data_IF_428486723369
#
_entry.id   IF_428486723369
#
_cell.length_a   1.000
_cell.length_b   1.000
_cell.length_c   1.000
_cell.angle_alpha   90.00
_cell.angle_beta   90.00
_cell.angle_gamma   90.00
#
_symmetry.space_group_name_H-M   'P 1'
#
loop_
_entity.id
_entity.type
_entity.pdbx_description
1 polymer ?
#
# COMPACT_ATOMS: atom_id res chain seq x y z
N UNK A 1 -0.21 18.14 10.95
CA UNK A 1 -0.06 17.38 11.91
C UNK A 1 1.63 16.75 12.25
N UNK A 2 1.48 17.21 13.57
CA UNK A 2 3.07 16.68 14.01
C UNK A 2 3.08 14.98 13.34
N UNK A 3 4.62 15.23 13.17
CA UNK A 3 5.19 13.47 13.33
C UNK A 3 4.59 12.99 15.35
N UNK A 4 5.41 13.56 16.06
CA UNK A 4 5.02 13.07 17.22
C UNK A 4 3.79 12.68 17.74
N UNK A 5 2.45 13.65 16.84
CA UNK A 5 0.85 13.16 17.18
C UNK A 5 0.54 12.16 16.37
N UNK A 6 1.34 11.19 14.92
CA UNK A 6 0.64 10.32 14.66
C UNK A 6 1.30 9.69 14.42
N UNK A 7 2.45 9.44 14.44
CA UNK A 7 3.41 8.25 14.41
C UNK A 7 3.76 7.30 15.28
N UNK A 8 3.44 7.90 17.02
CA UNK A 8 3.54 6.80 17.75
C UNK A 8 1.90 5.66 17.95
N UNK A 9 0.96 6.67 17.30
CA UNK A 9 -0.51 6.03 17.61
C UNK A 9 -0.15 5.06 15.90
N UNK A 10 -0.16 5.23 14.99
CA UNK A 10 -0.08 4.71 13.88
C UNK A 10 0.63 3.23 14.27
N UNK A 11 2.27 3.67 14.96
CA UNK A 11 2.59 2.37 15.20
C UNK A 11 2.23 1.32 16.22
N UNK A 12 1.06 1.87 16.95
CA UNK A 12 0.66 1.08 17.69
C UNK A 12 -0.74 0.56 17.64
N UNK A 13 -1.13 1.04 16.51
CA UNK A 13 -2.35 0.30 15.64
C UNK A 13 -1.42 -0.44 14.65
N UNK A 14 -0.39 -0.51 14.13
CA UNK A 14 0.39 -1.50 13.19
C UNK A 14 1.03 -2.69 14.17
N UNK A 15 1.73 -2.44 15.27
CA UNK A 15 2.11 -3.49 15.99
C UNK A 15 0.46 -4.41 16.89
N UNK A 16 -0.79 -3.78 16.74
CA UNK A 16 -1.79 -4.46 17.11
C UNK A 16 -2.35 -5.75 15.54
N UNK A 17 -2.35 -4.94 14.31
CA UNK A 17 -2.51 -5.71 13.25
C UNK A 17 -1.94 -6.58 12.55
N UNK A 18 -0.38 -6.12 13.26
CA UNK A 18 0.89 -7.58 12.96
C UNK A 18 0.11 -8.31 13.49
N UNK A 19 -0.24 -8.68 14.92
CA UNK A 19 -0.76 -10.04 15.57
C UNK A 19 -2.42 -10.65 14.83
N UNK A 20 -3.17 -9.90 14.30
CA UNK A 20 -4.24 -10.35 13.76
C UNK A 20 -3.93 -11.10 12.32
N UNK A 21 -2.86 -9.88 11.91
CA UNK A 21 -2.43 -10.35 10.53
C UNK A 21 -1.95 -11.86 10.15
N UNK A 22 -0.97 -12.14 11.13
CA UNK A 22 0.00 -12.84 11.54
C UNK A 22 -1.30 -14.16 11.45
N UNK A 23 -2.01 -14.41 12.00
CA UNK A 23 -3.07 -15.51 12.83
C UNK A 23 -4.32 -15.67 11.18
N UNK A 24 -4.33 -14.63 10.28
CA UNK A 24 -5.13 -14.32 9.07
C UNK A 24 -4.74 -15.80 8.09
N UNK A 25 -5.72 -16.53 8.13
CA UNK A 25 -6.21 -17.18 6.55
C UNK A 25 -5.32 -16.09 5.04
N UNK A 26 -5.72 -15.20 5.15
CA UNK A 26 -5.04 -14.03 4.08
C UNK A 26 -3.83 -14.16 4.00
N UNK A 27 -2.81 -14.08 5.22
CA UNK A 27 -1.31 -13.67 4.86
C UNK A 27 -0.58 -15.52 4.76
N UNK A 28 -1.56 -16.25 5.26
CA UNK A 28 -1.06 -17.59 5.10
C UNK A 28 0.25 -17.93 6.07
N UNK A 29 0.76 -16.82 7.00
CA UNK A 29 2.12 -17.06 7.84
C UNK A 29 2.84 -18.78 7.86
N UNK A 30 1.53 -19.75 8.27
CA UNK A 30 2.44 -21.19 8.17
C UNK A 30 2.89 -21.75 6.90
N UNK A 31 2.17 -21.35 5.52
CA UNK A 31 2.33 -21.73 4.80
C UNK A 31 3.21 -21.37 3.89
N UNK A 32 3.82 -19.90 3.88
CA UNK A 32 4.55 -19.39 4.03
C UNK A 32 5.98 -19.99 5.07
N UNK A 33 6.23 -20.01 6.11
CA UNK A 33 7.28 -20.80 6.71
C UNK A 33 7.46 -22.15 6.42
N UNK A 34 6.27 -23.03 5.68
CA UNK A 34 6.65 -24.03 4.75
C UNK A 34 7.09 -24.56 3.52
N UNK A 35 7.51 -23.02 3.50
CA UNK A 35 8.17 -22.93 1.96
C UNK A 35 6.78 -22.85 0.47
N UNK A 36 5.29 -22.50 1.11
CA UNK A 36 4.20 -22.66 0.03
C UNK A 36 5.22 -21.59 -1.08
N UNK A 37 5.76 -20.34 -0.68
CA UNK A 37 6.29 -19.34 -1.72
C UNK A 37 7.71 -19.51 -2.11
N UNK A 38 7.49 -18.84 -3.36
CA UNK A 38 9.15 -18.77 -4.11
C UNK A 38 10.11 -17.74 -2.99
N UNK A 39 9.54 -16.66 -2.00
CA UNK A 39 9.96 -16.14 -1.46
C UNK A 39 10.62 -16.87 -0.16
N UNK A 40 12.15 -17.60 -0.13
CA UNK A 40 12.22 -18.70 1.06
C UNK A 40 12.98 -17.83 2.05
N UNK A 41 12.56 -17.74 3.40
CA UNK A 41 13.16 -17.15 4.54
C UNK A 41 14.67 -17.05 4.57
N UNK A 42 15.51 -18.18 4.06
CA UNK A 42 16.65 -18.25 4.06
C UNK A 42 17.13 -17.38 2.99
N UNK A 43 16.40 -16.80 2.20
CA UNK A 43 17.27 -15.93 1.15
C UNK A 43 16.15 -14.63 1.45
N UNK A 44 15.67 -14.28 2.30
CA UNK A 44 15.23 -12.96 2.26
C UNK A 44 15.77 -12.43 4.01
N UNK A 45 16.05 -11.03 4.42
CA UNK A 45 16.59 -10.32 5.18
C UNK A 45 15.63 -8.70 5.27
N UNK A 46 15.75 -9.03 6.71
CA UNK A 46 14.76 -8.01 7.24
C UNK A 46 15.32 -6.83 8.23
N UNK A 47 14.58 -5.68 7.73
CA UNK A 47 15.37 -4.41 8.83
C UNK A 47 14.07 -3.53 8.87
N UNK A 48 14.24 -3.30 10.23
CA UNK A 48 13.20 -2.46 10.70
C UNK A 48 13.72 -1.37 10.67
N UNK A 49 13.12 -0.44 9.70
CA UNK A 49 13.03 1.27 10.17
C UNK A 49 11.99 1.99 9.28
N UNK A 50 12.10 3.58 9.74
CA UNK A 50 10.97 4.03 8.90
C UNK A 50 11.57 4.32 6.99
N UNK A 51 10.52 4.12 6.63
CA UNK A 51 11.06 3.88 5.20
C UNK A 51 11.47 5.01 4.61
N UNK A 52 11.71 6.56 4.98
CA UNK A 52 12.53 6.80 4.72
C UNK A 52 14.25 7.25 5.36
N UNK A 53 14.26 5.97 6.08
CA UNK A 53 15.68 5.87 6.49
C UNK A 53 15.87 4.78 6.53
N UNK A 54 15.62 4.23 4.81
CA UNK A 54 15.89 3.01 5.05
C UNK A 54 17.20 2.89 3.55
N UNK A 55 17.88 3.74 3.52
CA UNK A 55 18.97 4.07 2.71
C UNK A 55 20.26 4.04 3.31
N UNK A 56 20.05 4.75 5.02
CA UNK A 56 20.99 4.69 5.59
C UNK A 56 21.04 2.86 6.14
N UNK A 57 19.63 2.96 6.79
CA UNK A 57 19.45 1.27 7.41
C UNK A 57 20.39 -0.15 6.59
N UNK A 58 19.83 0.31 5.16
CA UNK A 58 20.60 -0.73 4.23
C UNK A 58 21.90 -0.44 4.25
N UNK A 59 22.38 0.49 4.73
CA UNK A 59 23.78 0.40 4.57
C UNK A 59 24.46 1.13 3.00
N UNK A 60 23.57 1.64 2.30
CA UNK A 60 23.89 1.91 0.67
C UNK A 60 23.44 0.98 0.09
N UNK A 61 23.29 -0.59 0.26
CA UNK A 61 22.83 -1.59 -0.91
C UNK A 61 21.98 -0.91 -1.83
N UNK A 62 21.91 -0.98 -3.11
CA UNK A 62 21.44 -0.88 -3.92
C UNK A 62 20.74 -2.29 -4.88
N UNK A 63 19.54 -1.83 -5.02
CA UNK A 63 19.17 -3.08 -5.66
C UNK A 63 18.00 -2.72 -6.99
N UNK A 64 18.00 -3.73 -8.10
CA UNK A 64 17.85 -3.91 -9.48
C UNK A 64 16.30 -3.80 -9.24
N UNK A 65 15.05 -4.17 -7.93
CA UNK A 65 14.13 -3.96 -8.42
C UNK A 65 13.89 -3.06 -6.36
N UNK A 66 13.06 -2.51 -6.94
CA UNK A 66 12.28 -1.33 -5.61
C UNK A 66 10.90 -2.00 -5.87
N UNK A 67 10.66 -2.11 -4.74
CA UNK A 67 8.92 -2.79 -4.86
C UNK A 67 8.64 -2.19 -3.70
N UNK A 68 7.01 -1.82 -4.27
CA UNK A 68 6.26 -1.38 -3.17
C UNK A 68 4.48 -1.06 -3.69
N UNK A 69 3.97 -1.78 -2.34
CA UNK A 69 2.44 -1.64 -2.82
C UNK A 69 1.39 -2.60 -1.89
N UNK A 70 -0.04 -2.46 -2.16
CA UNK A 70 -0.86 -2.85 -1.93
C UNK A 70 -0.81 -1.85 -0.20
N UNK A 71 -1.89 -0.68 -0.55
CA UNK A 71 -1.87 0.03 0.91
C UNK A 71 -0.65 0.58 1.38
N UNK A 72 0.50 0.60 0.61
CA UNK A 72 1.73 1.44 1.36
C UNK A 72 1.54 3.15 1.59
N UNK A 73 1.45 3.02 0.40
CA UNK A 73 1.57 4.86 0.13
C UNK A 73 1.00 5.40 0.96
N UNK A 74 -0.73 5.25 1.51
CA UNK A 74 -1.72 5.77 2.22
C UNK A 74 -0.78 6.34 3.84
N UNK A 75 0.20 5.49 4.12
CA UNK A 75 1.09 5.56 5.56
C UNK A 75 2.14 6.63 5.12
N UNK A 76 2.14 7.40 3.99
CA UNK A 76 3.53 8.28 3.96
C UNK A 76 2.80 9.75 3.72
N UNK A 77 3.46 10.56 4.71
CA UNK A 77 3.03 12.18 4.29
C UNK A 77 4.02 12.84 3.52
N UNK A 78 4.72 12.23 2.90
CA UNK A 78 5.88 12.82 1.75
C UNK A 78 6.31 12.16 0.65
N UNK A 79 4.77 11.74 -0.49
CA UNK A 79 5.59 10.94 -1.48
C UNK A 79 6.72 11.52 -2.22
N UNK A 80 7.98 12.56 -1.79
CA UNK A 80 8.86 13.83 -2.64
C UNK A 80 9.76 12.94 -2.36
N UNK A 81 9.71 13.00 -0.54
CA UNK A 81 11.10 12.33 0.00
C UNK A 81 10.63 10.77 -0.33
N UNK A 82 9.98 10.25 0.17
CA UNK A 82 9.81 8.69 -0.53
C UNK A 82 10.30 8.15 -1.47
N UNK A 83 10.13 9.08 -3.28
CA UNK A 83 10.39 9.03 -4.29
C UNK A 83 12.13 8.77 -4.42
N UNK A 84 12.35 9.80 -3.46
CA UNK A 84 14.25 10.07 -3.64
C UNK A 84 14.55 8.52 -2.80
N UNK A 85 13.74 8.03 -1.69
CA UNK A 85 14.28 6.70 -1.37
C UNK A 85 14.35 5.95 -2.49
N UNK A 86 12.98 5.67 -2.70
CA UNK A 86 13.32 4.93 -4.22
C UNK A 86 14.16 5.00 -5.46
N UNK A 87 14.61 6.23 -5.46
CA UNK A 87 15.95 6.72 -6.64
C UNK A 87 17.36 6.08 -5.65
N UNK A 88 17.54 6.38 -4.30
CA UNK A 88 18.60 5.87 -3.67
C UNK A 88 18.89 4.39 -3.55
N UNK A 89 17.94 3.73 -3.76
CA UNK A 89 17.99 2.31 -3.63
C UNK A 89 18.15 1.35 -5.03
N UNK A 90 17.87 2.24 -5.78
CA UNK A 90 18.04 1.39 -6.85
C UNK A 90 19.28 1.47 -7.60
N UNK A 91 19.73 0.65 -8.60
CA UNK A 91 21.22 0.22 -9.15
C UNK A 91 21.12 0.83 -10.34
N UNK A 92 21.85 0.69 -10.73
CA UNK A 92 21.90 0.72 -11.98
C UNK A 92 21.55 0.14 -12.81
N UNK A 93 20.23 1.07 -14.31
CA UNK A 93 19.28 0.29 -14.74
C UNK A 93 18.65 -0.49 -13.93
N UNK A 94 18.14 -0.30 -12.96
CA UNK A 94 16.87 -0.76 -12.00
C UNK A 94 15.68 0.19 -12.23
N UNK A 95 14.58 -0.48 -12.24
CA UNK A 95 13.32 -0.11 -11.62
C UNK A 95 12.65 -0.27 -10.64
N UNK A 96 11.16 1.09 -9.96
CA UNK A 96 10.75 0.61 -9.19
C UNK A 96 9.68 0.11 -10.03
N UNK A 97 8.86 -0.89 -9.11
CA UNK A 97 7.27 -1.30 -9.52
C UNK A 97 6.58 -1.14 -8.14
N UNK A 98 5.85 -0.32 -8.55
CA UNK A 98 4.55 0.04 -7.72
C UNK A 98 3.33 -0.44 -8.42
N UNK A 99 2.01 -1.54 -6.92
CA UNK A 99 1.18 -2.05 -7.00
C UNK A 99 0.12 -1.34 -5.85
N UNK A 100 -0.71 -0.26 -5.97
CA UNK A 100 -0.98 0.09 -5.08
C UNK A 100 -2.24 0.71 -5.30
N UNK A 101 -3.41 0.55 -4.64
CA UNK A 101 -5.16 0.59 -3.95
C UNK A 101 -5.15 2.07 -5.05
N UNK A 102 -6.27 2.26 -5.70
CA UNK A 102 -6.76 3.49 -5.87
C UNK A 102 -7.19 4.05 -5.53
N UNK A 103 -6.53 5.57 -5.51
CA UNK A 103 -7.63 6.82 -4.45
C UNK A 103 -8.86 7.06 -5.01
N UNK A 104 -9.50 6.41 -5.89
CA UNK A 104 -10.84 6.91 -6.03
C UNK A 104 -12.12 5.65 -5.46
N UNK A 105 -11.31 4.94 -4.64
CA UNK A 105 -11.59 3.77 -3.64
C UNK A 105 -11.82 4.51 -2.69
N UNK A 106 -11.18 5.51 -1.74
CA UNK A 106 -11.34 6.37 -0.82
C UNK A 106 -12.25 7.18 -0.58
N UNK A 107 -12.69 7.32 -2.15
CA UNK A 107 -13.91 9.20 -2.29
C UNK A 107 -15.56 8.21 -2.33
N UNK A 108 -15.43 7.19 -1.91
CA UNK A 108 -16.59 5.78 -1.98
C UNK A 108 -16.84 6.12 -0.63
N UNK A 109 -18.31 6.23 -0.59
CA UNK A 109 -18.99 4.93 1.11
C UNK A 109 -18.43 3.56 0.89
N UNK A 110 -18.98 3.53 1.90
CA UNK A 110 -18.64 1.87 2.17
C UNK A 110 -18.99 0.54 1.59
N UNK A 111 -20.20 0.95 0.85
CA UNK A 111 -20.81 0.24 -0.22
C UNK A 111 -20.36 0.54 -1.79
N UNK A 112 -19.30 1.24 -1.88
CA UNK A 112 -18.60 1.59 -2.86
C UNK A 112 -19.54 2.17 -4.24
N UNK A 113 -20.71 2.78 -4.19
CA UNK A 113 -22.09 3.30 -4.69
C UNK A 113 -21.88 4.70 -4.60
N UNK A 114 -21.65 5.74 -3.52
CA UNK A 114 -21.52 7.11 -3.89
C UNK A 114 -20.08 7.70 -3.70
N UNK A 115 -20.24 9.02 -4.37
CA UNK A 115 -19.13 9.61 -3.80
C UNK A 115 -19.19 10.67 -2.93
N UNK A 116 -19.35 10.47 -1.55
CA UNK A 116 -18.94 10.92 -0.22
C UNK A 116 -18.04 11.58 0.33
N UNK A 117 -16.56 11.52 -0.36
CA UNK A 117 -15.93 12.22 0.25
C UNK A 117 -14.70 12.83 -1.07
N UNK A 118 -13.96 13.68 -0.63
CA UNK A 118 -12.91 14.68 -1.58
C UNK A 118 -11.98 13.56 -2.16
N UNK A 119 -11.70 13.75 -3.32
CA UNK A 119 -10.51 13.20 -3.71
C UNK A 119 -9.31 13.89 -3.59
N UNK A 120 -9.32 15.14 -4.04
CA UNK A 120 -8.28 15.90 -3.09
C UNK A 120 -8.22 16.46 -2.10
N UNK A 121 -7.56 15.54 -1.24
CA UNK A 121 -7.65 15.82 0.35
C UNK A 121 -6.14 16.32 1.11
N UNK A 122 -6.42 17.44 1.55
CA UNK A 122 -5.09 18.39 2.11
C UNK A 122 -4.19 17.32 3.34
N UNK A 123 -3.53 16.81 3.66
CA UNK A 123 -2.84 16.34 4.67
C UNK A 123 -3.50 15.24 5.33
N UNK A 124 -2.75 14.54 6.50
CA UNK A 124 -3.03 13.23 7.05
C UNK A 124 -4.64 13.20 7.84
N UNK A 125 -5.48 12.23 7.85
CA UNK A 125 -6.64 12.34 8.31
C UNK A 125 -6.67 11.30 9.10
N UNK A 126 -7.47 10.99 10.23
CA UNK A 126 -7.42 10.01 11.45
C UNK A 126 -8.80 9.33 11.31
N UNK A 127 -8.79 8.36 11.28
CA UNK A 127 -9.78 7.30 11.17
C UNK A 127 -9.48 6.32 12.75
N UNK A 128 -10.93 5.45 12.49
CA UNK A 128 -10.81 4.73 13.97
C UNK A 128 -11.75 3.97 13.45
N UNK A 129 -10.90 2.52 12.86
CA UNK A 129 -11.65 1.18 12.33
C UNK A 129 -11.07 0.31 13.79
N UNK A 130 -12.50 -0.17 14.08
CA UNK A 130 -11.91 -1.50 15.03
C UNK A 130 -12.01 -2.66 14.55
N UNK A 131 -11.38 -2.94 12.78
CA UNK A 131 -10.99 -4.22 12.25
C UNK A 131 -10.27 -3.63 11.09
N UNK A 132 -9.31 -4.73 10.35
CA UNK A 132 -8.88 -4.24 9.23
C UNK A 132 -8.67 -4.96 8.01
N UNK A 133 -8.10 -5.14 6.96
CA UNK A 133 -8.57 -6.07 5.85
C UNK A 133 -8.89 -7.75 5.84
N UNK A 134 -8.31 -7.87 7.13
CA UNK A 134 -8.37 -9.67 7.15
C UNK A 134 -9.45 -9.69 8.18
N UNK A 135 -9.64 -10.96 8.30
CA UNK A 135 -10.63 -11.85 9.21
C UNK A 135 -9.71 -11.62 10.52
N UNK A 136 -10.33 -11.55 11.65
CA UNK A 136 -9.89 -11.53 13.53
C UNK A 136 -10.54 -10.68 14.37
N UNK A 137 -10.16 -10.66 15.50
CA UNK A 137 -10.97 -9.77 16.28
C UNK A 137 -10.48 -8.33 16.25
N UNK A 138 -11.41 -7.34 17.00
CA UNK A 138 -11.37 -6.26 16.96
C UNK A 138 -10.10 -5.62 17.51
N UNK A 139 -9.19 -4.98 16.91
CA UNK A 139 -8.37 -4.16 17.11
C UNK A 139 -8.43 -3.53 18.64
N UNK A 140 -7.78 -3.22 19.66
CA UNK A 140 -7.42 -2.68 21.20
C UNK A 140 -7.13 -1.09 20.49
N UNK A 141 -5.99 -0.58 19.73
CA UNK A 141 -5.69 0.45 18.79
C UNK A 141 -6.10 0.53 17.84
N UNK A 142 -7.34 1.26 17.64
CA UNK A 142 -8.04 1.38 16.25
C UNK A 142 -7.84 2.92 15.75
N UNK A 143 -7.40 3.71 16.58
CA UNK A 143 -7.16 5.03 15.67
C UNK A 143 -5.70 4.84 14.87
N UNK A 144 -5.75 5.56 13.47
CA UNK A 144 -5.06 5.54 12.83
C UNK A 144 -5.34 6.74 11.76
N UNK A 145 -3.75 7.26 11.67
CA UNK A 145 -3.67 8.30 10.72
C UNK A 145 -3.03 8.20 9.06
N UNK A 146 -3.89 8.37 7.76
CA UNK A 146 -3.66 8.26 6.97
C UNK A 146 -3.67 9.34 5.85
N UNK A 147 -2.50 9.32 4.60
CA UNK A 147 -2.79 10.39 3.34
C UNK A 147 -3.03 9.98 2.41
N UNK A 148 -4.17 10.50 1.79
CA UNK A 148 -4.98 10.01 0.43
C UNK A 148 -3.70 11.02 -0.51
N UNK A 149 -3.01 10.00 -1.62
CA UNK A 149 -2.21 10.57 -2.47
C UNK A 149 -3.00 10.34 -4.34
N UNK A 150 -3.42 11.73 -4.60
CA UNK A 150 -3.98 11.54 -6.36
C UNK A 150 -3.41 10.91 -6.59
N UNK A 151 -3.32 9.72 -7.93
CA UNK A 151 -2.71 9.72 -8.56
C UNK A 151 -1.43 10.43 -9.18
N UNK A 152 -2.28 11.45 -9.86
CA UNK A 152 -1.30 12.70 -10.47
C UNK A 152 -0.23 13.31 -9.51
N UNK A 153 -0.17 13.08 -8.32
CA UNK A 153 1.02 13.10 -7.09
C UNK A 153 2.22 12.14 -7.14
N UNK A 154 1.10 10.87 -7.32
CA UNK A 154 2.46 9.75 -7.58
C UNK A 154 2.85 9.64 -8.34
N UNK A 155 2.59 10.06 -9.36
CA UNK A 155 2.96 9.86 -10.94
C UNK A 155 4.16 11.05 -10.85
N UNK A 156 4.33 12.60 -10.54
CA UNK A 156 4.71 13.43 -10.60
C UNK A 156 5.78 13.21 -9.67
N UNK A 157 5.41 12.79 -8.30
CA UNK A 157 6.91 12.36 -7.27
C UNK A 157 8.01 11.48 -7.89
N UNK A 158 7.74 10.81 -8.41
CA UNK A 158 8.46 9.77 -9.20
C UNK A 158 9.12 10.37 -10.21
N UNK A 159 8.46 11.20 -10.92
CA UNK A 159 8.98 11.83 -12.12
C UNK A 159 9.93 12.88 -11.92
N UNK A 160 9.90 13.51 -10.62
CA UNK A 160 10.91 14.91 -9.83
C UNK A 160 12.19 14.10 -9.64
N UNK A 161 11.96 12.86 -8.91
CA UNK A 161 12.82 12.33 -8.59
C UNK A 161 13.95 11.80 -9.71
N UNK A 162 13.76 11.84 -10.94
CA UNK A 162 14.58 11.73 -12.50
C UNK A 162 14.06 10.10 -12.67
N UNK A 163 12.74 9.61 -12.43
CA UNK A 163 12.33 8.41 -12.66
C UNK A 163 11.57 8.79 -14.20
N UNK A 164 12.20 7.47 -15.34
CA UNK A 164 11.12 7.51 -16.00
C UNK A 164 10.02 6.98 -16.15
N UNK A 165 8.61 7.14 -15.93
CA UNK A 165 7.49 5.98 -16.10
C UNK A 165 7.56 5.33 -17.27
N UNK A 166 7.56 4.21 -17.37
CA UNK A 166 7.52 3.01 -18.48
C UNK A 166 6.12 3.03 -18.77
N UNK A 167 5.20 2.65 -18.04
CA UNK A 167 3.79 2.64 -17.91
C UNK A 167 2.94 3.02 -16.56
N UNK A 168 1.96 3.34 -17.03
CA UNK A 168 0.60 3.63 -15.69
C UNK A 168 -0.58 2.34 -16.47
N UNK A 169 -0.41 1.49 -15.67
CA UNK A 169 -2.17 0.45 -15.79
C UNK A 169 -2.70 1.00 -13.76
N UNK A 170 -4.40 1.48 -14.50
CA UNK A 170 -5.45 0.96 -13.77
C UNK A 170 -6.32 -0.30 -13.80
N UNK A 171 -6.87 -1.01 -12.77
CA UNK A 171 -7.14 -2.37 -13.08
C UNK A 171 -8.46 -2.15 -12.33
N UNK A 172 -9.56 -2.81 -12.89
CA UNK A 172 -11.16 -2.69 -12.36
C UNK A 172 -10.84 -4.08 -11.35
N UNK A 173 -9.89 -4.08 -10.51
CA UNK A 173 -10.11 -5.49 -9.18
C UNK A 173 -9.18 -5.18 -8.01
N UNK A 174 -9.71 -5.58 -7.27
CA UNK A 174 -8.87 -5.41 -5.58
C UNK A 174 -8.48 -6.84 -5.33
N UNK A 175 -7.59 -6.37 -4.57
CA UNK A 175 -6.96 -7.70 -3.77
C UNK A 175 -7.73 -8.52 -2.16
N UNK A 176 -8.79 -8.01 -2.22
CA UNK A 176 -9.40 -8.27 -1.02
C UNK A 176 -11.25 -7.60 -1.36
N UNK A 177 -11.86 -7.88 -0.71
CA UNK A 177 -13.19 -7.34 -0.34
C UNK A 177 -13.16 -5.78 -0.26
N UNK A 178 -13.17 -4.76 -0.96
CA UNK A 178 -12.79 -3.57 -0.28
C UNK A 178 -14.06 -2.95 -0.05
N UNK A 179 -15.41 -3.28 -1.29
CA UNK A 179 -16.73 -2.96 -0.83
C UNK A 179 -17.39 -4.45 -0.67
N UNK A 180 -18.63 -4.58 0.16
CA UNK A 180 -19.58 -5.80 0.48
C UNK A 180 -19.72 -6.30 -0.92
N UNK A 181 -20.35 -5.33 -1.82
CA UNK A 181 -20.41 -5.52 -3.22
C UNK A 181 -19.77 -6.37 -4.70
N UNK A 182 -18.73 -6.39 -4.06
CA UNK A 182 -17.31 -7.26 -4.93
C UNK A 182 -17.63 -8.52 -5.03
N UNK A 183 -17.58 -9.33 -6.12
CA UNK A 183 -17.70 -10.59 -6.28
C UNK A 183 -16.12 -11.27 -6.83
N UNK A 184 -15.62 -12.49 -5.64
CA UNK A 184 -14.59 -12.99 -5.70
C UNK A 184 -14.04 -13.69 -7.41
N UNK A 185 -13.39 -13.62 -8.20
CA UNK A 185 -13.31 -14.27 -9.49
C UNK A 185 -12.40 -15.69 -9.26
N UNK A 186 -12.55 -16.54 -10.24
CA UNK A 186 -11.56 -17.54 -10.15
C UNK A 186 -10.08 -17.51 -9.63
N UNK A 187 -9.25 -16.31 -10.07
CA UNK A 187 -8.54 -15.87 -9.68
C UNK A 187 -7.96 -15.79 -8.38
N UNK A 188 -9.10 -15.39 -7.58
CA UNK A 188 -9.23 -14.64 -6.19
C UNK A 188 -9.34 -12.93 -6.01
N UNK A 189 -9.32 -12.52 -7.37
CA UNK A 189 -9.66 -11.03 -7.67
C UNK A 189 -11.18 -10.38 -7.39
N UNK A 190 -11.07 -9.52 -6.44
CA UNK A 190 -12.68 -8.87 -6.10
C UNK A 190 -12.80 -7.80 -7.43
N UNK A 191 -14.23 -8.18 -7.69
CA UNK A 191 -14.57 -7.30 -8.96
C UNK A 191 -15.93 -6.90 -8.49
N UNK A 192 -16.44 -5.41 -9.05
CA UNK A 192 -18.23 -5.14 -9.80
C UNK A 192 -18.69 -6.68 -9.94
N UNK A 193 -20.11 -6.93 -9.92
CA UNK A 193 -20.61 -7.99 -10.68
C UNK A 193 -20.67 -7.21 -11.94
N UNK A 194 -20.91 -8.41 -12.95
CA UNK A 194 -21.43 -8.18 -13.99
C UNK A 194 -22.63 -7.55 -14.21
N UNK A 195 -22.80 -6.58 -15.41
CA UNK A 195 -24.10 -5.19 -15.68
C UNK A 195 -23.29 -4.23 -15.09
N UNK A 196 -22.73 -4.13 -13.60
CA UNK A 196 -22.16 -2.91 -12.92
C UNK A 196 -21.15 -2.34 -14.11
N UNK A 197 -21.06 -0.66 -13.97
CA UNK A 197 -19.97 -0.07 -14.63
C UNK A 197 -18.66 -1.02 -13.56
N UNK A 198 -17.20 -1.21 -14.90
CA UNK A 198 -16.04 -1.31 -14.05
C UNK A 198 -15.25 0.21 -13.85
N UNK A 199 -14.56 0.64 -12.65
CA UNK A 199 -14.07 1.49 -12.10
C UNK A 199 -12.83 1.18 -11.37
N UNK A 200 -11.60 2.00 -11.38
CA UNK A 200 -10.33 1.46 -11.26
C UNK A 200 -10.43 1.23 -9.71
N UNK A 201 -9.78 0.00 -9.34
CA UNK A 201 -9.91 -0.26 -7.80
C UNK A 201 -8.33 -0.87 -6.92
N UNK A 202 -7.20 -1.18 -8.49
CA UNK A 202 -5.78 -0.85 -8.05
C UNK A 202 -5.50 -0.23 -9.27
N UNK A 203 -4.11 0.22 -9.04
CA UNK A 203 -3.15 0.38 -10.39
C UNK A 203 -1.56 0.19 -10.42
N UNK A 204 -1.53 0.21 -11.11
CA UNK A 204 0.25 0.06 -11.49
C UNK A 204 1.17 0.73 -12.09
N UNK A 205 2.36 1.21 -11.50
CA UNK A 205 3.14 1.60 -12.25
C UNK A 205 4.48 0.79 -12.42
N UNK A 206 5.57 1.46 -12.98
CA UNK A 206 7.10 0.92 -13.69
C UNK A 206 7.67 2.14 -14.11
N UNK A 207 8.55 2.49 -13.10
CA UNK A 207 9.39 3.49 -13.57
C UNK A 207 11.14 3.04 -13.52
N UNK A 208 11.63 3.64 -14.47
CA UNK A 208 13.17 3.20 -14.28
C UNK A 208 14.22 4.79 -13.98
N UNK A 209 15.11 4.17 -13.45
CA UNK A 209 16.12 5.44 -13.06
C UNK A 209 16.50 6.14 -14.37
#
# INVERSE_FOLDING_TARGET
MSETDWLPRNRENWDDRVRVHAASEFYDLPGFLAGASTLLADRASFATADVYDAPEVLAGQRFDIVYTGIGALVWLPDLTRWARVVTDLLADGGFVYLAELHPVTDVLDDDGTTVTHDYFRDGGETYDDAHTYTDGPPLTSTASTQWQHPLGEVVTALARAGLRIEFLHEHPFSLFERFPGLERGESGEYRFPAGRPRVPLLYSIRASA
#
